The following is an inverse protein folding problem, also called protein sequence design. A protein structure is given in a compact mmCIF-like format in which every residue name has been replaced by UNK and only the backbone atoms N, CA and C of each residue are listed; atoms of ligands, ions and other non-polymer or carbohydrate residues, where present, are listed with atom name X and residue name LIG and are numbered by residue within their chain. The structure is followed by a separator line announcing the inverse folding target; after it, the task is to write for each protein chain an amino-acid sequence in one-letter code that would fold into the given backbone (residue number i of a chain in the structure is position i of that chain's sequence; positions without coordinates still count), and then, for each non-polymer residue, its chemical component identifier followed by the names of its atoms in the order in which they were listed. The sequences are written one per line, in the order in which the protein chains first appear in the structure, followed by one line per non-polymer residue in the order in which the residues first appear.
data_IF_310323595237
#
_entry.id   IF_310323595237
#
_cell.length_a   1.000
_cell.length_b   1.000
_cell.length_c   1.000
_cell.angle_alpha   90.00
_cell.angle_beta   90.00
_cell.angle_gamma   90.00
#
_symmetry.space_group_name_H-M   'P 1'
#
loop_
_entity.id
_entity.type
_entity.pdbx_description
1 polymer ?
#
# COMPACT_ATOMS: atom_id res chain seq x y z
N UNK A 1 -2.96 0.81 23.49
CA UNK A 1 -2.38 -0.10 23.36
C UNK A 1 -2.88 -0.18 21.70
N UNK A 2 -2.02 -0.32 21.01
CA UNK A 2 -2.48 -0.03 19.71
C UNK A 2 -2.86 -1.81 18.96
N UNK A 3 -4.09 -2.09 19.27
CA UNK A 3 -4.93 -3.44 18.64
C UNK A 3 -4.69 -3.65 17.07
N UNK A 4 -3.26 -4.24 16.62
CA UNK A 4 -3.28 -5.04 15.64
C UNK A 4 -4.36 -6.25 15.45
N UNK A 5 -5.36 -5.79 14.07
CA UNK A 5 -6.58 -6.80 13.94
C UNK A 5 -5.59 -7.89 13.28
N UNK A 6 -5.34 -8.63 13.50
CA UNK A 6 -5.06 -9.65 12.55
C UNK A 6 -6.27 -11.25 12.05
N UNK A 7 -6.71 -10.27 11.29
CA UNK A 7 -7.89 -11.12 10.31
C UNK A 7 -6.96 -12.59 9.90
N UNK A 8 -6.81 -13.69 10.64
CA UNK A 8 -6.83 -14.77 10.62
C UNK A 8 -7.12 -15.56 9.30
N UNK A 9 -7.88 -15.60 8.55
CA UNK A 9 -8.89 -15.79 7.44
C UNK A 9 -8.25 -15.71 6.48
N UNK A 10 -8.15 -14.23 6.49
CA UNK A 10 -7.34 -13.71 5.00
C UNK A 10 -6.13 -13.89 5.35
N UNK A 11 -5.26 -14.07 6.44
CA UNK A 11 -3.61 -14.22 6.05
C UNK A 11 -3.41 -15.74 5.99
N UNK A 12 -4.36 -15.93 6.14
CA UNK A 12 -4.32 -18.28 5.31
C UNK A 12 -4.35 -18.21 3.81
N UNK A 13 -5.31 -17.23 3.99
CA UNK A 13 -5.92 -17.51 2.12
C UNK A 13 -4.75 -16.73 1.25
N UNK A 14 -4.54 -15.77 2.36
CA UNK A 14 -3.34 -14.77 1.32
C UNK A 14 -2.21 -15.34 1.94
N UNK A 15 -1.71 -15.74 2.01
CA UNK A 15 -0.02 -15.69 2.21
C UNK A 15 1.08 -14.54 1.03
N UNK A 16 1.70 -14.50 1.20
CA UNK A 16 2.85 -13.64 0.55
C UNK A 16 3.46 -14.79 -0.23
N UNK A 17 3.87 -14.83 -1.67
CA UNK A 17 4.70 -15.91 -1.96
C UNK A 17 6.03 -15.68 -1.92
N UNK A 18 6.97 -16.21 -1.78
CA UNK A 18 8.77 -16.18 -1.83
C UNK A 18 9.00 -15.37 -2.56
N UNK A 19 8.69 -15.49 -3.84
CA UNK A 19 9.10 -14.93 -5.55
C UNK A 19 8.04 -13.78 -5.71
N UNK A 20 7.47 -13.37 -4.71
CA UNK A 20 6.67 -11.86 -4.86
C UNK A 20 7.02 -10.78 -5.81
N UNK A 21 6.23 -10.99 -7.07
CA UNK A 21 6.96 -9.55 -7.52
C UNK A 21 6.08 -7.99 -7.19
N UNK A 22 7.13 -6.99 -7.47
CA UNK A 22 6.50 -5.85 -7.19
C UNK A 22 5.14 -5.54 -7.12
N UNK A 23 4.32 -5.89 -8.16
CA UNK A 23 3.01 -5.76 -8.37
C UNK A 23 1.90 -6.66 -7.27
N UNK A 24 2.31 -8.32 -6.90
CA UNK A 24 2.06 -8.80 -6.00
C UNK A 24 2.25 -8.14 -4.92
N UNK A 25 3.19 -7.76 -4.49
CA UNK A 25 2.89 -6.76 -3.42
C UNK A 25 2.78 -6.36 -3.02
N UNK A 26 2.23 -4.74 -3.81
CA UNK A 26 1.77 -3.94 -4.16
C UNK A 26 -0.24 -4.32 -3.55
N UNK A 27 -0.33 -5.35 -4.56
CA UNK A 27 -2.29 -5.59 -4.85
C UNK A 27 -2.35 -6.40 -3.00
N UNK A 28 -1.25 -6.94 -2.51
CA UNK A 28 -1.23 -8.25 -1.27
C UNK A 28 -1.25 -6.78 0.16
N UNK A 29 -0.62 -6.18 -0.03
CA UNK A 29 -0.21 -5.13 0.70
C UNK A 29 -1.60 -3.89 0.53
N UNK A 30 -2.59 -3.95 -0.34
CA UNK A 30 -3.72 -2.61 -0.67
C UNK A 30 -4.34 -4.13 0.22
N UNK A 31 -4.85 -5.09 -0.11
CA UNK A 31 -5.91 -6.34 0.34
C UNK A 31 -5.32 -6.15 2.00
N UNK A 32 -4.19 -6.21 2.40
CA UNK A 32 -3.92 -6.43 3.81
C UNK A 32 -4.33 -5.24 4.55
N UNK A 33 -4.07 -4.02 4.06
CA UNK A 33 -4.64 -2.92 5.20
C UNK A 33 -5.76 -2.67 4.76
N UNK A 34 -6.67 -3.54 3.98
CA UNK A 34 -8.15 -3.47 4.12
C UNK A 34 -8.98 -4.41 4.54
N UNK A 35 -8.02 -5.52 4.87
CA UNK A 35 -8.72 -7.04 5.76
C UNK A 35 -8.05 -6.94 7.09
N UNK A 36 -6.53 -6.62 6.97
CA UNK A 36 -5.69 -7.04 8.57
C UNK A 36 -4.78 -6.31 8.79
N UNK A 37 -5.23 -5.23 9.66
CA UNK A 37 -4.04 -3.91 9.91
C UNK A 37 -2.93 -4.72 11.08
N UNK A 38 -2.74 -5.76 10.46
CA UNK A 38 -1.38 -6.45 12.20
C UNK A 38 -0.39 -6.16 11.71
N UNK A 39 0.21 -5.16 10.78
CA UNK A 39 1.34 -4.66 10.84
C UNK A 39 1.13 -3.63 9.57
N UNK A 40 1.72 -2.60 9.68
CA UNK A 40 1.49 -1.15 9.16
C UNK A 40 2.61 -1.50 8.08
N UNK A 41 1.72 -0.37 6.85
CA UNK A 41 2.75 -0.62 5.52
C UNK A 41 3.52 -0.03 5.43
N UNK A 42 4.95 -0.87 4.78
CA UNK A 42 6.57 -0.49 4.99
C UNK A 42 6.29 0.84 3.89
N UNK A 43 6.60 1.98 4.19
CA UNK A 43 7.13 3.31 3.20
C UNK A 43 7.19 2.90 1.49
N UNK A 44 8.01 2.62 1.46
CA UNK A 44 8.78 2.06 -0.31
C UNK A 44 7.03 1.33 -0.54
N UNK A 45 6.39 0.23 -0.41
CA UNK A 45 4.86 0.11 -0.74
C UNK A 45 4.31 1.08 -0.63
N UNK A 46 3.59 1.83 0.31
CA UNK A 46 2.96 2.79 -0.22
C UNK A 46 3.38 4.11 -1.46
N UNK A 47 5.13 4.62 -1.12
CA UNK A 47 5.53 5.51 -2.08
C UNK A 47 4.76 4.88 -3.37
N UNK A 48 5.46 3.20 -3.63
CA UNK A 48 4.85 2.71 -5.11
C UNK A 48 3.94 3.04 -5.03
N UNK A 49 2.79 2.43 -4.42
CA UNK A 49 1.35 2.51 -4.66
C UNK A 49 1.02 4.01 -5.11
N UNK A 50 1.45 5.00 -3.84
CA UNK A 50 0.92 6.29 -4.25
C UNK A 50 1.78 6.65 -5.98
N UNK A 51 2.88 6.54 -6.24
CA UNK A 51 3.61 6.88 -7.18
C UNK A 51 3.16 6.58 -8.86
N UNK A 52 2.45 5.11 -8.81
CA UNK A 52 1.36 4.44 -9.78
C UNK A 52 -0.33 5.07 -9.47
N UNK A 53 -0.59 5.74 -8.90
CA UNK A 53 -1.73 6.21 -8.94
C UNK A 53 -3.12 5.34 -8.22
N UNK A 54 -2.29 4.35 -7.45
CA UNK A 54 -3.26 3.11 -7.09
C UNK A 54 -4.15 3.23 -5.94
N UNK A 55 -3.31 4.61 -5.08
CA UNK A 55 -4.02 4.72 -3.82
C UNK A 55 -5.61 5.68 -4.54
N UNK A 56 -6.28 5.47 -3.49
CA UNK A 56 -7.93 6.39 -4.27
C UNK A 56 -7.58 8.04 -3.32
N UNK A 57 -7.49 9.00 -4.36
CA UNK A 57 -7.28 10.02 -4.28
C UNK A 57 -7.45 10.99 -2.87
N UNK A 58 -8.26 10.71 -1.95
CA UNK A 58 -9.16 10.77 -0.40
C UNK A 58 -7.40 11.45 -0.06
N UNK A 59 -5.97 11.01 -0.04
CA UNK A 59 -5.24 11.25 0.52
C UNK A 59 -4.35 12.33 -0.70
N UNK A 60 -4.63 13.05 -1.82
CA UNK A 60 -3.96 13.81 -2.45
C UNK A 60 -4.59 14.90 -2.04
N UNK A 61 -3.42 15.29 -0.96
CA UNK A 61 -3.26 17.02 -0.97
C UNK A 61 -2.63 17.37 -2.42
N UNK A 62 -3.78 18.29 -3.00
CA UNK A 62 -3.12 19.38 -3.95
C UNK A 62 -1.72 20.20 -3.74
N UNK A 63 -0.57 19.60 -3.89
CA UNK A 63 0.18 20.13 -3.26
C UNK A 63 1.77 19.97 -4.18
N UNK A 64 2.08 18.97 -4.72
CA UNK A 64 3.31 18.81 -5.51
C UNK A 64 3.17 20.11 -6.53
N UNK A 65 4.35 21.13 -6.61
CA UNK A 65 4.12 21.62 -7.52
C UNK A 65 4.98 21.13 -8.64
N UNK A 66 4.00 21.45 -9.59
CA UNK A 66 4.53 20.93 -11.49
C UNK A 66 6.20 21.48 -11.67
N UNK A 67 6.83 20.88 -11.62
CA UNK A 67 8.07 21.32 -12.61
C UNK A 67 8.08 22.61 -13.82
N UNK A 68 8.22 23.59 -13.33
CA UNK A 68 8.12 24.48 -14.52
C UNK A 68 9.43 23.93 -15.60
N UNK A 69 8.04 23.54 -17.01
CA UNK A 69 9.44 23.38 -18.02
C UNK A 69 10.09 24.73 -18.41
N UNK A 70 11.40 24.30 -18.64
CA UNK A 70 12.64 25.53 -19.23
C UNK A 70 11.99 26.46 -20.26
N UNK A 71 12.18 27.70 -20.36
CA UNK A 71 12.26 28.71 -21.55
C UNK A 71 12.85 29.43 -21.31
#
# INVERSE_FOLDING_TARGET
MSKSILNREWHAANRMPAKATLEQRLAWHAGHAANCACREMPASIRAELERRGMMPDTLASPGAPRRPSRG
#
